data_IF_590895907060
#
_entry.id   IF_590895907060
#
_cell.length_a   1.000
_cell.length_b   1.000
_cell.length_c   1.000
_cell.angle_alpha   90.00
_cell.angle_beta   90.00
_cell.angle_gamma   90.00
#
_symmetry.space_group_name_H-M   'P 1'
#
loop_
_entity.id
_entity.type
_entity.pdbx_description
1 polymer ?
#
# COMPACT_ATOMS: atom_id res chain seq x y z
N UNK A 1 7.02 0.63 20.40
CA UNK A 1 8.11 0.72 19.01
C UNK A 1 8.18 2.13 18.12
N UNK A 2 7.34 3.03 18.34
CA UNK A 2 7.78 4.27 18.18
C UNK A 2 9.04 4.46 19.52
N UNK A 3 8.68 5.06 20.64
CA UNK A 3 9.42 5.55 21.51
C UNK A 3 10.78 4.68 21.93
N UNK A 4 10.71 3.41 21.28
CA UNK A 4 11.91 2.54 20.87
C UNK A 4 12.82 2.94 20.12
N UNK A 5 11.79 3.20 18.63
CA UNK A 5 12.85 3.49 17.70
C UNK A 5 13.42 5.09 17.52
N UNK A 6 12.80 6.10 18.02
CA UNK A 6 12.76 7.38 18.58
C UNK A 6 14.00 8.06 19.06
N UNK A 7 14.46 6.72 19.86
CA UNK A 7 15.46 6.73 21.43
C UNK A 7 16.68 6.31 20.45
N UNK A 8 16.41 5.55 19.69
CA UNK A 8 17.48 4.36 18.74
C UNK A 8 18.11 4.76 17.85
N UNK A 9 17.36 5.72 16.96
CA UNK A 9 17.21 6.01 15.52
C UNK A 9 18.14 7.93 15.57
N UNK A 10 19.36 8.45 14.69
CA UNK A 10 19.09 9.59 14.95
C UNK A 10 18.34 10.48 14.43
N UNK A 11 18.36 11.82 14.93
CA UNK A 11 17.08 12.70 14.72
C UNK A 11 16.48 13.24 13.24
N UNK A 12 17.20 12.66 12.47
CA UNK A 12 17.12 13.16 10.97
C UNK A 12 16.60 11.68 10.08
N UNK A 13 16.12 10.46 11.18
CA UNK A 13 15.65 9.48 10.56
C UNK A 13 14.38 8.93 10.65
N UNK A 14 13.59 8.30 10.50
CA UNK A 14 12.19 8.02 10.50
C UNK A 14 11.88 6.64 9.98
N UNK A 15 11.17 5.96 9.89
CA UNK A 15 10.34 5.38 9.07
C UNK A 15 8.67 5.34 8.85
N UNK A 16 8.21 4.35 7.84
CA UNK A 16 6.77 4.81 7.73
C UNK A 16 6.14 3.07 8.08
N UNK A 17 5.18 2.83 8.67
CA UNK A 17 4.39 2.11 9.12
C UNK A 17 3.04 2.26 8.68
N UNK A 18 2.88 0.36 8.36
CA UNK A 18 1.55 0.40 8.43
C UNK A 18 1.38 -1.08 9.16
N UNK A 19 0.69 -1.04 10.23
CA UNK A 19 0.21 -2.27 10.99
C UNK A 19 -1.13 -2.83 10.91
N UNK A 20 -1.85 -4.25 10.28
CA UNK A 20 -2.81 -4.30 10.31
C UNK A 20 -3.29 -5.55 10.44
N UNK A 21 -4.43 -5.59 10.89
CA UNK A 21 -5.17 -7.39 11.71
C UNK A 21 -6.56 -7.32 10.55
N UNK A 22 -6.24 -8.81 9.85
CA UNK A 22 -7.33 -8.65 9.26
C UNK A 22 -7.94 -10.22 9.98
N UNK A 23 -9.41 -9.58 10.67
CA UNK A 23 -10.47 -10.27 10.67
C UNK A 23 -11.16 -11.20 10.18
N UNK A 24 -10.88 -12.92 9.96
CA UNK A 24 -11.31 -13.67 8.38
C UNK A 24 -12.83 -13.88 8.70
N UNK A 25 -13.11 -13.56 10.25
CA UNK A 25 -14.60 -14.02 10.32
C UNK A 25 -15.43 -13.10 10.27
N UNK A 26 -15.11 -11.81 10.77
CA UNK A 26 -16.03 -10.55 10.79
C UNK A 26 -15.55 -9.87 9.38
N UNK A 27 -14.81 -10.16 8.40
CA UNK A 27 -13.78 -9.53 7.08
C UNK A 27 -13.61 -8.43 7.18
N UNK A 28 -13.42 -8.10 8.36
CA UNK A 28 -12.75 -6.18 8.90
C UNK A 28 -11.37 -6.24 8.39
N UNK A 29 -10.58 -5.31 8.27
CA UNK A 29 -9.40 -4.84 8.36
C UNK A 29 -8.68 -3.84 9.25
N UNK A 30 -8.63 -4.36 10.38
CA UNK A 30 -8.16 -2.68 11.42
C UNK A 30 -7.17 -2.73 11.10
N UNK A 31 -6.56 -1.55 11.11
CA UNK A 31 -5.46 -0.97 11.08
C UNK A 31 -4.57 0.42 11.40
N UNK A 32 -3.58 0.43 11.85
CA UNK A 32 -2.58 1.68 12.12
C UNK A 32 -2.13 2.19 11.02
N UNK A 33 -2.10 3.49 10.62
CA UNK A 33 -1.26 4.23 9.77
C UNK A 33 -0.38 4.87 10.58
N UNK A 34 0.94 5.03 10.87
CA UNK A 34 2.40 6.07 10.87
C UNK A 34 3.34 6.29 9.78
N UNK A 35 2.59 6.83 8.94
CA UNK A 35 3.61 8.01 7.98
C UNK A 35 3.29 7.16 6.78
N UNK A 36 2.69 5.88 6.30
CA UNK A 36 2.31 5.17 5.44
C UNK A 36 1.41 5.91 4.59
N UNK A 37 1.76 5.69 3.02
CA UNK A 37 1.09 6.05 1.99
C UNK A 37 -0.37 5.46 1.78
N UNK A 38 -1.15 5.95 0.70
CA UNK A 38 -3.06 5.65 0.40
C UNK A 38 -2.65 3.99 0.09
N UNK A 39 -4.15 3.51 0.65
CA UNK A 39 -4.35 2.04 0.36
C UNK A 39 -5.21 2.16 -0.99
N UNK A 40 -4.59 1.07 -1.91
CA UNK A 40 -5.50 1.16 -3.05
C UNK A 40 -6.38 -0.35 -2.26
N UNK A 41 -7.51 0.06 -2.79
CA UNK A 41 -8.93 -0.85 -2.50
C UNK A 41 -9.75 -0.83 -4.15
N UNK A 42 -9.51 -2.34 -4.30
CA UNK A 42 -10.60 -2.88 -5.67
C UNK A 42 -11.99 -3.15 -4.66
N UNK A 43 -12.87 -2.57 -5.17
CA UNK A 43 -14.05 -3.12 -4.94
C UNK A 43 -15.31 -3.68 -6.14
N UNK A 44 -14.98 -4.75 -5.49
CA UNK A 44 -15.60 -5.89 -6.69
C UNK A 44 -17.17 -5.53 -7.36
N UNK A 45 -18.08 -5.05 -6.37
CA UNK A 45 -19.53 -5.11 -7.00
C UNK A 45 -19.13 -3.75 -7.59
N UNK A 46 -18.58 -2.40 -7.56
CA UNK A 46 -18.26 -1.42 -8.40
C UNK A 46 -17.50 -1.90 -9.24
N UNK A 47 -16.72 -2.72 -9.34
CA UNK A 47 -15.31 -2.66 -10.37
C UNK A 47 -14.81 -1.50 -10.26
N UNK A 48 -14.32 -1.00 -8.98
CA UNK A 48 -13.60 0.42 -9.21
C UNK A 48 -12.45 0.39 -8.14
N UNK A 49 -11.56 0.80 -9.01
CA UNK A 49 -10.14 1.09 -7.63
C UNK A 49 -10.83 2.62 -6.77
N UNK A 50 -9.84 2.66 -5.21
CA UNK A 50 -9.86 3.73 -4.51
C UNK A 50 -8.89 3.68 -3.93
N UNK A 51 -8.34 5.19 -3.70
CA UNK A 51 -7.62 5.55 -2.64
C UNK A 51 -7.72 5.57 -1.71
N UNK A 52 -7.77 4.86 -0.14
CA UNK A 52 -7.98 5.29 0.78
C UNK A 52 -6.90 6.18 1.35
N UNK A 53 -6.89 7.45 1.73
CA UNK A 53 -6.07 8.04 2.77
C UNK A 53 -6.23 8.04 4.19
N UNK A 54 -4.70 8.19 5.09
CA UNK A 54 -5.62 8.58 6.16
C UNK A 54 -6.37 9.38 6.83
N UNK A 55 -7.09 9.19 7.76
CA UNK A 55 -8.05 10.30 8.41
C UNK A 55 -7.36 11.13 9.75
N UNK A 56 -6.52 10.27 9.98
CA UNK A 56 -6.15 10.61 11.47
C UNK A 56 -4.71 10.98 11.48
N UNK A 57 -4.53 11.27 10.45
CA UNK A 57 -2.98 11.90 9.89
C UNK A 57 -1.79 10.75 10.50
N UNK A 58 -0.79 11.44 9.25
CA UNK A 58 0.48 9.92 9.65
C UNK A 58 1.49 10.50 9.41
N UNK A 59 1.86 10.50 11.00
CA UNK A 59 3.42 11.26 11.38
C UNK A 59 4.33 9.89 11.67
N UNK A 60 5.43 9.75 10.75
CA UNK A 60 6.42 8.43 10.81
C UNK A 60 6.42 7.66 11.79
N UNK A 61 7.11 6.81 12.56
CA UNK A 61 7.71 6.28 13.63
C UNK A 61 8.78 6.92 13.74
N UNK A 62 9.49 7.12 14.77
CA UNK A 62 10.61 7.68 15.16
C UNK A 62 10.87 8.99 15.12
N UNK A 63 9.62 9.83 14.97
CA UNK A 63 10.28 11.38 14.42
C UNK A 63 10.29 11.62 15.97
N UNK A 64 9.13 11.97 16.85
CA UNK A 64 9.10 12.25 17.76
C UNK A 64 8.27 11.53 18.99
N UNK A 65 9.19 11.37 20.47
CA UNK A 65 8.59 10.51 21.42
C UNK A 65 6.64 11.05 21.72
N UNK A 66 6.59 9.61 22.02
CA UNK A 66 5.05 9.77 22.91
C UNK A 66 3.96 10.19 21.91
N UNK A 67 4.04 10.04 20.89
CA UNK A 67 2.97 9.98 19.67
C UNK A 67 2.33 8.89 19.83
N UNK A 68 0.88 8.77 20.11
CA UNK A 68 -0.25 8.20 20.00
C UNK A 68 -0.50 7.77 18.76
N UNK A 69 -0.71 7.03 18.22
CA UNK A 69 -0.97 5.98 16.98
C UNK A 69 -2.32 5.72 17.03
N UNK A 70 -3.42 6.06 16.44
CA UNK A 70 -5.00 4.99 16.95
C UNK A 70 -5.50 4.87 15.72
N UNK A 71 -6.65 3.68 15.68
CA UNK A 71 -6.77 2.85 14.90
C UNK A 71 -7.44 3.78 13.80
N UNK A 72 -7.59 3.52 12.56
CA UNK A 72 -8.30 4.25 11.23
C UNK A 72 -9.40 3.59 11.52
N UNK A 73 -10.60 4.27 10.76
CA UNK A 73 -11.95 3.94 10.45
C UNK A 73 -11.60 1.73 9.79
N UNK A 74 -12.26 1.23 10.54
CA UNK A 74 -12.08 -0.38 10.05
C UNK A 74 -12.74 -0.72 8.65
N UNK A 75 -11.58 -1.46 7.91
CA UNK A 75 -12.36 -1.44 6.44
C UNK A 75 -12.85 -3.03 6.46
N UNK A 76 -14.37 -2.73 6.05
CA UNK A 76 -15.08 -3.88 5.81
C UNK A 76 -14.49 -3.96 4.16
N UNK A 77 -14.10 -5.74 4.07
CA UNK A 77 -13.95 -6.24 2.78
C UNK A 77 -14.92 -6.93 2.50
N UNK A 78 -15.63 -6.94 1.31
CA UNK A 78 -16.57 -8.10 0.76
C UNK A 78 -15.86 -8.85 -0.32
N UNK A 79 -16.05 -10.23 -0.44
CA UNK A 79 -15.97 -11.10 -1.08
C UNK A 79 -15.39 -10.91 -2.68
N UNK A 80 -14.34 -10.96 -2.57
CA UNK A 80 -14.22 -10.67 -4.04
C UNK A 80 -13.09 -9.24 -4.05
N UNK A 81 -13.36 -8.58 -2.83
CA UNK A 81 -12.40 -6.82 -2.87
C UNK A 81 -11.14 -7.67 -2.76
N UNK A 82 -10.25 -6.63 -3.11
CA UNK A 82 -8.83 -6.22 -3.32
C UNK A 82 -7.89 -5.25 -2.70
N UNK A 83 -7.41 -5.63 -1.46
CA UNK A 83 -6.33 -4.34 -0.76
C UNK A 83 -5.05 -4.53 -1.47
N UNK A 84 -4.40 -3.73 -1.70
CA UNK A 84 -2.67 -3.63 -1.93
C UNK A 84 -2.30 -2.68 -1.85
N UNK A 85 -1.04 -2.88 -0.50
CA UNK A 85 -0.36 -2.19 -0.20
C UNK A 85 1.62 -1.98 -0.67
N UNK A 86 1.89 -1.23 -1.17
CA UNK A 86 2.97 -0.80 -1.97
C UNK A 86 3.57 0.22 -1.43
N UNK A 87 5.16 0.20 -1.62
CA UNK A 87 5.89 1.35 -1.69
C UNK A 87 5.96 2.18 -2.74
N UNK A 88 6.41 3.32 -2.46
CA UNK A 88 6.72 4.55 -3.74
C UNK A 88 7.76 4.01 -4.59
N UNK A 89 8.69 3.35 -4.62
CA UNK A 89 9.30 2.74 -5.40
C UNK A 89 8.55 1.52 -6.68
N UNK A 90 7.03 0.86 -6.29
CA UNK A 90 5.81 0.91 -7.27
C UNK A 90 5.42 2.15 -8.12
N UNK A 91 4.86 3.00 -7.43
CA UNK A 91 4.47 4.33 -8.21
C UNK A 91 5.61 5.43 -8.59
N UNK A 92 6.00 5.81 -8.03
CA UNK A 92 7.31 6.10 -7.90
C UNK A 92 8.56 5.63 -9.48
N UNK A 93 8.46 4.54 -9.48
CA UNK A 93 9.54 4.31 -10.49
C UNK A 93 9.15 4.99 -11.74
N UNK A 94 10.51 5.08 -12.38
CA UNK A 94 10.43 5.93 -13.54
C UNK A 94 10.83 5.03 -14.82
N UNK A 95 10.56 5.68 -15.91
CA UNK A 95 10.84 5.05 -17.38
C UNK A 95 12.55 5.80 -18.05
N UNK A 96 12.53 5.48 -18.78
CA UNK A 96 13.70 6.23 -19.70
C UNK A 96 13.69 7.49 -19.93
N UNK A 97 12.02 8.02 -19.82
CA UNK A 97 12.21 9.55 -20.09
C UNK A 97 12.05 9.84 -18.73
N UNK A 98 12.26 9.82 -17.80
CA UNK A 98 11.91 10.01 -16.31
C UNK A 98 11.02 10.30 -16.10
N UNK A 99 9.71 9.90 -16.39
CA UNK A 99 8.20 9.39 -16.35
C UNK A 99 7.84 8.58 -15.31
N UNK A 100 6.89 9.27 -14.22
CA UNK A 100 6.71 7.78 -13.43
C UNK A 100 5.42 7.20 -13.86
N UNK A 101 5.18 5.66 -13.18
CA UNK A 101 4.19 5.03 -13.18
C UNK A 101 3.17 5.62 -13.07
N UNK A 102 2.93 6.41 -11.88
CA UNK A 102 2.14 6.96 -11.38
C UNK A 102 1.30 6.32 -10.58
N UNK A 103 0.45 6.75 -9.64
CA UNK A 103 -1.10 5.63 -9.20
C UNK A 103 -2.02 5.58 -9.84
N UNK A 104 -2.83 6.65 -11.05
CA UNK A 104 -3.64 6.78 -12.07
C UNK A 104 -3.38 5.13 -12.85
N UNK A 105 -1.95 5.31 -13.29
CA UNK A 105 -1.75 3.61 -13.87
C UNK A 105 -2.05 2.61 -13.00
N UNK A 106 -1.58 2.72 -11.60
CA UNK A 106 -1.68 1.60 -10.50
C UNK A 106 -3.22 1.38 -10.56
N UNK A 107 -4.15 2.35 -10.52
CA UNK A 107 -5.53 2.38 -9.94
C UNK A 107 -6.15 1.59 -11.36
N UNK A 108 -5.86 1.72 -12.45
CA UNK A 108 -6.42 0.94 -13.74
C UNK A 108 -5.99 -0.05 -13.84
N UNK A 109 -5.06 -0.61 -13.92
CA UNK A 109 -4.97 -2.03 -13.93
C UNK A 109 -5.41 -3.56 -12.99
N UNK A 110 -5.36 -3.07 -12.01
CA UNK A 110 -6.02 -3.31 -10.46
C UNK A 110 -6.97 -4.47 -11.08
N UNK A 111 -8.46 -3.83 -11.82
CA UNK A 111 -9.40 -4.50 -12.21
C UNK A 111 -9.36 -4.97 -13.18
N UNK A 112 -7.88 -5.37 -14.09
CA UNK A 112 -8.15 -6.34 -14.80
C UNK A 112 -7.12 -7.60 -14.67
N UNK A 113 -6.89 -7.62 -13.45
CA UNK A 113 -6.43 -8.60 -12.41
C UNK A 113 -7.45 -9.33 -11.52
N UNK A 114 -8.95 -8.38 -11.51
CA UNK A 114 -9.62 -9.16 -10.64
C UNK A 114 -10.28 -11.05 -10.45
N UNK A 115 -9.81 -11.34 -11.56
CA UNK A 115 -10.43 -12.93 -11.66
C UNK A 115 -9.33 -13.72 -11.02
N UNK A 116 -7.97 -13.29 -11.03
CA UNK A 116 -6.85 -14.26 -10.28
C UNK A 116 -6.75 -13.98 -9.34
N UNK A 117 -6.02 -14.91 -8.46
CA UNK A 117 -5.33 -14.95 -7.20
C UNK A 117 -4.56 -13.98 -6.66
N UNK A 118 -4.04 -14.08 -5.63
CA UNK A 118 -3.45 -12.76 -4.69
C UNK A 118 -1.88 -12.84 -5.26
N UNK A 119 -1.44 -13.68 -5.59
CA UNK A 119 -0.08 -13.94 -6.60
C UNK A 119 -0.12 -13.96 -7.36
N UNK A 120 -1.08 -14.02 -8.26
CA UNK A 120 -0.93 -13.64 -9.84
C UNK A 120 -1.33 -11.90 -10.04
N UNK A 121 -2.20 -11.67 -8.77
CA UNK A 121 -2.34 -10.00 -9.12
C UNK A 121 -1.01 -9.32 -8.59
N UNK A 122 -0.36 -9.90 -7.71
CA UNK A 122 1.16 -9.17 -7.41
C UNK A 122 2.24 -9.04 -8.10
N UNK A 123 2.56 -10.40 -9.16
CA UNK A 123 2.76 -10.34 -10.24
C UNK A 123 2.59 -9.77 -11.44
N UNK A 124 1.14 -9.37 -11.55
CA UNK A 124 0.58 -8.59 -12.83
C UNK A 124 1.15 -7.29 -12.15
N UNK A 125 1.06 -6.36 -11.30
CA UNK A 125 1.31 -5.67 -11.24
C UNK A 125 2.59 -5.03 -11.30
N UNK A 126 3.51 -6.23 -10.88
CA UNK A 126 4.89 -6.14 -10.91
C UNK A 126 5.64 -5.78 -12.25
N UNK A 127 4.78 -6.82 -13.59
CA UNK A 127 5.38 -6.99 -14.37
C UNK A 127 4.83 -6.03 -15.13
N UNK A 128 3.73 -5.18 -15.24
CA UNK A 128 3.01 -3.75 -15.68
C UNK A 128 4.48 -2.17 -15.45
N UNK A 129 4.85 -2.60 -13.87
CA UNK A 129 5.33 -1.68 -14.04
C UNK A 129 7.25 -2.03 -14.33
N UNK A 130 7.46 -2.83 -14.33
CA UNK A 130 8.87 -3.59 -14.97
C UNK A 130 8.80 -3.02 -16.55
N UNK A 131 7.42 -3.29 -17.13
CA UNK A 131 7.00 -3.04 -18.70
C UNK A 131 7.40 -2.05 -18.83
N UNK A 132 6.68 -1.11 -18.05
CA UNK A 132 6.83 0.12 -17.89
C UNK A 132 8.09 1.08 -17.93
N UNK A 133 9.01 0.27 -17.10
CA UNK A 133 10.03 0.85 -16.70
C UNK A 133 11.26 0.57 -17.75
N UNK A 134 10.78 -0.51 -18.56
CA UNK A 134 11.51 -0.94 -19.78
C UNK A 134 13.34 -1.23 -18.94
N UNK A 135 14.23 -0.30 -19.84
CA UNK A 135 15.59 -0.81 -19.47
C UNK A 135 16.17 0.10 -18.25
N UNK A 136 15.12 1.28 -17.84
CA UNK A 136 15.72 1.93 -16.85
C UNK A 136 16.20 1.26 -15.77
N UNK A 137 17.15 2.21 -15.39
CA UNK A 137 17.68 1.43 -13.95
C UNK A 137 16.44 1.24 -12.81
N UNK A 138 16.23 0.75 -11.94
CA UNK A 138 15.83 0.40 -11.02
C UNK A 138 16.02 1.76 -9.67
N UNK A 139 15.08 2.92 -9.60
CA UNK A 139 15.05 4.10 -9.10
C UNK A 139 14.94 3.96 -7.58
N UNK A 140 13.95 2.90 -6.69
CA UNK A 140 13.93 2.77 -5.35
C UNK A 140 13.68 1.28 -5.51
N UNK A 141 13.68 0.72 -4.20
CA UNK A 141 13.24 -0.90 -3.59
C UNK A 141 11.53 -1.23 -3.72
N UNK A 142 11.19 -1.69 -4.85
CA UNK A 142 9.71 -2.21 -4.83
C UNK A 142 9.29 -3.64 -3.71
N UNK A 143 8.39 -2.89 -2.65
CA UNK A 143 7.26 -4.05 -1.81
C UNK A 143 5.89 -3.70 -2.16
N UNK A 144 5.60 -5.13 -2.58
CA UNK A 144 4.23 -4.71 -2.88
C UNK A 144 3.28 -6.22 -2.07
N UNK A 145 1.94 -5.73 -1.56
CA UNK A 145 1.28 -6.84 -0.61
C UNK A 145 0.12 -7.17 -1.15
N UNK A 146 -0.88 -8.04 -1.86
CA UNK A 146 -1.82 -8.56 -1.97
C UNK A 146 -2.60 -8.82 -1.23
N UNK A 147 -3.91 -8.43 -0.86
CA UNK A 147 -4.60 -9.22 0.12
C UNK A 147 -6.23 -9.44 -0.65
N UNK A 148 -6.84 -10.30 -0.83
CA UNK A 148 -7.82 -10.52 -2.07
C UNK A 148 -8.31 -11.51 -1.10
N UNK A 149 -10.45 -11.16 -0.37
CA UNK A 149 -10.99 -12.02 0.52
C UNK A 149 -11.55 -13.00 -0.88
N UNK A 150 -10.94 -14.18 -0.60
CA UNK A 150 -12.08 -15.00 -1.82
C UNK A 150 -13.26 -15.47 -1.17
N UNK A 151 -14.02 -15.47 -2.29
CA UNK A 151 -15.46 -15.83 -2.34
C UNK A 151 -15.69 -16.82 -1.92
#
# INVERSE_FOLDING_TARGET
>A
MNNTLAADISSDRFATLLFGIYDVRERLFRYTNAGYGPLLIYRRDEKKCELLESKRGSIPIGVMDDIKYEEEDPLKMEAGDIVVLFTDGIHEARNEREEEFGLERLLSIVPGYSKKDSGEIASGIVKEVLTFTGSAEQYDDMTLLVVKVKK
#
